data_IF_262390115694
#
_entry.id   IF_262390115694
#
_cell.length_a   1.000
_cell.length_b   1.000
_cell.length_c   1.000
_cell.angle_alpha   90.00
_cell.angle_beta   90.00
_cell.angle_gamma   90.00
#
_symmetry.space_group_name_H-M   'P 1'
#
loop_
_entity.id
_entity.type
_entity.pdbx_description
1 polymer ?
#
# COMPACT_ATOMS: atom_id res chain seq x y z
N UNK A 1 18.08 23.04 -16.08
CA UNK A 1 17.68 21.86 -16.65
C UNK A 1 16.79 22.36 -17.97
N UNK A 2 16.66 21.26 -18.81
CA UNK A 2 16.00 21.24 -20.40
C UNK A 2 14.96 20.43 -20.63
N UNK A 3 14.51 20.18 -21.65
CA UNK A 3 13.28 19.54 -22.06
C UNK A 3 13.90 19.26 -23.53
N UNK A 4 13.62 17.35 -23.53
CA UNK A 4 13.72 17.06 -25.00
C UNK A 4 12.64 17.60 -26.32
N UNK A 5 12.94 17.16 -27.01
CA UNK A 5 12.11 17.00 -28.61
C UNK A 5 11.09 16.57 -28.09
N UNK A 6 9.94 16.78 -28.39
CA UNK A 6 8.68 16.56 -28.62
C UNK A 6 7.91 16.63 -27.38
N UNK A 7 8.68 17.11 -26.27
CA UNK A 7 8.00 17.26 -24.34
C UNK A 7 6.69 18.41 -24.59
N UNK A 8 5.63 18.22 -24.16
CA UNK A 8 4.45 19.30 -24.46
C UNK A 8 4.15 19.14 -23.29
N UNK A 9 4.10 18.27 -22.70
CA UNK A 9 3.01 17.99 -21.35
C UNK A 9 4.01 18.93 -19.95
N UNK A 10 5.09 19.49 -20.14
CA UNK A 10 5.96 19.32 -19.32
C UNK A 10 7.16 21.11 -19.84
N UNK A 11 7.28 21.67 -18.38
CA UNK A 11 7.98 23.40 -19.03
C UNK A 11 9.18 22.97 -17.82
N UNK A 12 10.34 23.80 -18.40
CA UNK A 12 11.32 24.05 -17.75
C UNK A 12 11.13 24.81 -16.52
N UNK A 13 11.13 24.26 -15.03
CA UNK A 13 11.03 24.29 -13.84
C UNK A 13 9.55 24.04 -13.40
N UNK A 14 8.70 23.01 -13.80
CA UNK A 14 7.75 22.32 -13.38
C UNK A 14 8.49 21.62 -12.20
N UNK A 15 7.71 21.10 -11.12
CA UNK A 15 8.10 20.30 -9.77
C UNK A 15 7.60 19.07 -10.57
N UNK A 16 8.59 18.02 -10.12
CA UNK A 16 7.97 16.69 -10.82
C UNK A 16 8.53 15.72 -9.70
N UNK A 17 7.50 14.74 -9.51
CA UNK A 17 7.89 13.43 -9.01
C UNK A 17 7.98 11.94 -9.83
N UNK A 18 8.70 10.99 -9.77
CA UNK A 18 8.35 9.57 -10.46
C UNK A 18 8.58 8.55 -9.47
N UNK A 19 8.56 7.47 -9.88
CA UNK A 19 8.74 5.66 -8.96
C UNK A 19 9.65 4.98 -10.26
N UNK A 20 10.19 4.57 -9.73
CA UNK A 20 11.23 3.08 -11.02
C UNK A 20 11.84 3.64 -11.94
N UNK A 21 12.21 3.35 -12.71
CA UNK A 21 12.93 3.41 -13.89
C UNK A 21 14.02 3.72 -14.17
N UNK A 22 14.92 3.59 -14.88
CA UNK A 22 16.75 3.18 -14.87
C UNK A 22 17.70 4.13 -13.54
N UNK A 23 18.59 3.45 -13.38
CA UNK A 23 19.49 3.43 -12.20
C UNK A 23 20.04 4.58 -12.29
N UNK A 24 20.08 6.04 -11.15
CA UNK A 24 20.38 7.22 -11.18
C UNK A 24 19.69 8.63 -10.46
N UNK A 25 18.83 7.51 -9.53
CA UNK A 25 18.38 8.44 -8.58
C UNK A 25 19.21 9.31 -7.84
N UNK A 26 20.36 8.30 -6.94
CA UNK A 26 21.32 9.89 -6.40
C UNK A 26 21.84 10.59 -7.26
N UNK A 27 21.57 11.46 -7.92
CA UNK A 27 22.28 12.75 -9.01
C UNK A 27 22.03 13.82 -8.55
N UNK A 28 22.25 14.81 -9.23
CA UNK A 28 22.02 16.34 -8.87
C UNK A 28 21.53 16.46 -10.12
N UNK A 29 22.17 15.49 -11.32
CA UNK A 29 20.70 16.21 -12.39
C UNK A 29 20.89 14.74 -13.23
N UNK A 30 19.55 14.54 -13.51
CA UNK A 30 19.71 12.96 -14.81
C UNK A 30 18.69 13.25 -15.83
N UNK A 31 19.16 12.47 -16.63
CA UNK A 31 17.78 12.76 -18.35
C UNK A 31 16.81 11.31 -17.64
N UNK A 32 15.79 11.40 -17.63
CA UNK A 32 14.68 10.71 -17.47
C UNK A 32 13.37 10.73 -18.77
N UNK A 33 12.92 9.65 -18.90
CA UNK A 33 11.57 9.99 -20.03
C UNK A 33 10.75 10.88 -19.54
N UNK A 34 9.86 11.84 -19.94
CA UNK A 34 9.15 12.42 -19.58
C UNK A 34 7.33 11.98 -19.59
N UNK A 35 7.09 10.55 -19.78
CA UNK A 35 6.05 10.18 -19.97
C UNK A 35 6.36 9.34 -18.47
N UNK A 36 7.66 8.92 -17.63
CA UNK A 36 7.55 8.52 -16.12
C UNK A 36 7.72 9.80 -15.05
N UNK A 37 7.51 10.81 -15.33
CA UNK A 37 7.22 12.28 -14.70
C UNK A 37 5.97 12.26 -14.10
N UNK A 38 5.19 12.50 -13.18
CA UNK A 38 4.06 13.39 -12.89
C UNK A 38 4.48 14.45 -11.91
N UNK A 39 3.57 15.48 -12.36
CA UNK A 39 3.70 16.90 -12.14
C UNK A 39 3.21 16.73 -10.10
N UNK A 40 4.25 17.33 -9.59
CA UNK A 40 4.18 17.39 -8.16
C UNK A 40 2.94 18.55 -7.61
N UNK A 41 2.01 18.76 -7.03
CA UNK A 41 1.20 19.73 -6.84
C UNK A 41 2.23 20.64 -5.74
N UNK A 42 1.91 21.96 -5.61
CA UNK A 42 2.42 22.91 -4.70
C UNK A 42 2.25 22.82 -3.30
N UNK A 43 0.97 21.94 -2.51
CA UNK A 43 0.86 21.70 -1.46
C UNK A 43 1.86 20.31 -0.86
N UNK A 44 2.44 19.82 -2.06
CA UNK A 44 2.81 18.65 -1.51
C UNK A 44 4.54 18.62 -1.54
N UNK A 45 5.12 18.77 -0.32
CA UNK A 45 6.84 18.88 -1.12
C UNK A 45 7.71 17.92 -1.29
N UNK A 46 8.68 18.34 -1.89
CA UNK A 46 9.41 17.21 -2.27
C UNK A 46 10.22 15.56 -1.84
N UNK A 47 9.96 15.99 -0.62
CA UNK A 47 10.51 15.04 0.22
C UNK A 47 9.23 13.98 0.74
N UNK A 48 7.69 14.63 0.73
CA UNK A 48 6.28 13.81 1.02
C UNK A 48 6.28 12.75 -0.75
N UNK A 49 6.86 13.89 -1.71
CA UNK A 49 6.60 13.25 -3.27
C UNK A 49 7.66 12.52 -2.98
N UNK A 50 8.81 12.58 -2.84
CA UNK A 50 9.76 11.43 -3.34
C UNK A 50 9.50 10.08 -1.84
N UNK A 51 8.85 9.77 -1.05
CA UNK A 51 8.62 9.02 0.20
C UNK A 51 7.35 8.49 -0.55
N UNK A 52 6.40 9.22 -0.75
CA UNK A 52 4.76 8.57 -1.53
C UNK A 52 4.70 7.65 -2.24
N UNK A 53 6.02 8.18 -3.37
CA UNK A 53 5.89 7.25 -5.08
C UNK A 53 5.31 5.89 -5.29
N UNK A 54 6.59 5.32 -4.62
CA UNK A 54 6.72 4.11 -4.60
C UNK A 54 5.33 3.23 -4.26
N UNK A 55 5.16 3.82 -2.74
CA UNK A 55 4.17 3.11 -1.93
C UNK A 55 3.16 3.37 -2.16
N UNK A 56 2.77 4.67 -2.63
CA UNK A 56 1.51 5.51 -3.05
C UNK A 56 1.00 4.35 -4.07
N UNK A 57 1.95 4.23 -5.50
CA UNK A 57 1.40 3.71 -6.40
C UNK A 57 1.15 2.31 -6.34
N UNK A 58 1.80 1.30 -5.35
CA UNK A 58 1.74 0.48 -4.92
C UNK A 58 0.26 0.01 -4.29
N UNK A 59 0.12 0.90 -3.44
CA UNK A 59 -1.23 0.56 -2.75
C UNK A 59 -2.61 1.11 -3.83
N UNK A 60 -2.41 2.09 -4.73
CA UNK A 60 -3.18 2.58 -5.53
C UNK A 60 -3.49 1.19 -6.66
N UNK A 61 -2.83 0.61 -7.04
CA UNK A 61 -3.06 -0.63 -7.72
C UNK A 61 -3.29 -2.10 -7.10
N UNK A 62 -3.06 -1.92 -6.10
CA UNK A 62 -3.08 -2.54 -4.95
C UNK A 62 -5.11 -2.80 -5.01
N UNK A 63 -5.51 -1.68 -4.06
CA UNK A 63 -6.98 -1.48 -3.68
C UNK A 63 -7.62 -0.90 -5.04
N UNK A 64 -7.31 -0.45 -6.30
CA UNK A 64 -8.52 -0.07 -7.24
C UNK A 64 -8.05 -0.75 -8.73
N UNK A 65 -6.83 -1.56 -8.89
CA UNK A 65 -6.92 -2.46 -10.03
C UNK A 65 -6.67 -4.03 -9.73
N UNK A 66 -5.39 -4.08 -8.81
CA UNK A 66 -5.99 -5.67 -8.79
C UNK A 66 -7.26 -6.35 -8.16
N UNK A 67 -7.43 -6.00 -6.56
CA UNK A 67 -8.99 -6.03 -6.51
C UNK A 67 -9.69 -4.85 -5.86
N UNK A 68 -10.81 -4.59 -7.09
CA UNK A 68 -11.41 -3.12 -6.34
C UNK A 68 -12.03 -3.22 -5.31
N UNK A 69 -11.71 -2.67 -4.18
CA UNK A 69 -12.06 -2.44 -3.08
C UNK A 69 -12.93 -1.89 -2.81
N UNK A 70 -14.20 -2.38 -2.35
CA UNK A 70 -15.71 -1.97 -2.02
C UNK A 70 -16.26 -1.59 -0.49
N UNK A 71 -17.12 -0.87 0.02
CA UNK A 71 -17.62 -0.77 0.99
C UNK A 71 -18.21 -1.89 1.62
N UNK A 72 -17.99 -2.18 2.59
CA UNK A 72 -18.34 -3.64 3.44
C UNK A 72 -17.11 -4.79 3.15
N UNK A 73 -16.32 -4.71 2.19
CA UNK A 73 -15.26 -5.83 2.53
C UNK A 73 -14.39 -5.86 3.25
N UNK A 74 -14.17 -6.46 4.08
CA UNK A 74 -12.99 -7.31 4.96
C UNK A 74 -11.98 -7.47 4.02
N UNK A 75 -10.78 -6.67 4.74
CA UNK A 75 -9.61 -6.92 4.23
C UNK A 75 -8.46 -6.59 4.93
N UNK A 76 -7.83 -8.11 5.31
CA UNK A 76 -6.31 -8.37 5.60
C UNK A 76 -5.16 -7.52 4.85
N UNK A 77 -4.55 -6.89 5.07
CA UNK A 77 -3.12 -6.23 4.59
C UNK A 77 -1.96 -7.09 5.74
N UNK A 78 -1.03 -7.89 5.32
CA UNK A 78 0.28 -8.08 5.88
C UNK A 78 1.06 -6.82 6.20
N UNK A 79 1.86 -6.93 7.05
CA UNK A 79 2.55 -5.59 7.37
C UNK A 79 2.38 -4.20 7.26
N UNK A 80 1.21 -4.02 8.24
CA UNK A 80 0.41 -3.22 7.96
C UNK A 80 0.86 -1.48 8.42
N UNK A 81 1.79 -1.72 9.05
CA UNK A 81 3.09 -0.58 9.67
C UNK A 81 4.08 -0.49 8.84
N UNK A 82 3.84 -1.08 7.94
CA UNK A 82 5.00 -0.63 6.88
C UNK A 82 4.54 0.49 5.78
N UNK A 83 5.16 0.93 5.03
CA UNK A 83 5.49 2.02 3.86
C UNK A 83 3.91 2.12 3.03
N UNK A 84 4.20 0.84 2.72
CA UNK A 84 2.54 0.37 1.51
C UNK A 84 1.29 0.22 2.75
N UNK A 85 1.55 -0.67 3.90
CA UNK A 85 0.48 -0.92 4.97
C UNK A 85 -0.41 0.20 5.29
N UNK A 86 0.48 1.75 6.03
CA UNK A 86 -0.09 2.70 6.38
C UNK A 86 -1.01 3.19 5.20
N UNK A 87 -0.07 3.37 3.97
CA UNK A 87 -1.48 4.38 3.26
C UNK A 87 -1.98 3.30 2.41
N UNK A 88 -2.28 1.69 2.55
CA UNK A 88 -3.35 0.75 2.15
C UNK A 88 -4.46 0.53 3.14
N UNK A 89 -3.97 0.84 4.91
CA UNK A 89 -4.92 0.75 5.91
C UNK A 89 -5.36 2.16 5.58
N UNK A 90 -5.37 3.58 5.49
CA UNK A 90 -5.88 4.20 5.33
C UNK A 90 -6.75 4.09 4.08
N UNK A 91 -6.54 4.17 3.21
CA UNK A 91 -7.26 4.02 1.89
C UNK A 91 -8.13 3.48 1.79
N UNK A 92 -8.00 2.07 2.39
CA UNK A 92 -9.17 0.90 2.70
C UNK A 92 -10.20 1.36 3.31
N UNK A 93 -9.86 2.04 4.55
CA UNK A 93 -10.91 2.57 5.46
C UNK A 93 -11.63 3.17 4.36
N UNK A 94 -11.11 4.52 4.25
CA UNK A 94 -11.84 5.68 3.03
C UNK A 94 -12.78 4.89 2.12
N UNK A 95 -12.36 3.90 0.89
CA UNK A 95 -13.14 3.43 0.88
C UNK A 95 -14.39 2.37 1.31
N UNK A 96 -14.42 2.10 3.11
CA UNK A 96 -15.73 1.50 3.94
C UNK A 96 -15.10 0.05 4.05
N UNK A 97 -14.32 -0.03 3.78
CA UNK A 97 -13.62 -1.89 4.08
C UNK A 97 -13.53 -1.74 5.70
N UNK A 98 -13.74 -3.01 6.20
CA UNK A 98 -12.84 -3.29 7.68
C UNK A 98 -12.10 -3.66 7.32
N UNK A 99 -10.63 -2.66 7.78
CA UNK A 99 -9.65 -3.38 7.63
C UNK A 99 -9.06 -3.66 9.27
N UNK A 100 -8.11 -5.28 8.63
CA UNK A 100 -7.72 -6.11 9.62
C UNK A 100 -5.85 -5.74 9.69
N UNK A 101 -5.70 -5.38 9.98
CA UNK A 101 -3.51 -5.41 10.22
C UNK A 101 -2.89 -6.63 10.54
N UNK A 102 -1.87 -6.99 10.05
CA UNK A 102 -0.59 -7.81 10.83
C UNK A 102 0.24 -7.33 11.22
N UNK A 103 0.82 -7.33 12.32
CA UNK A 103 1.91 -6.07 12.69
C UNK A 103 3.08 -7.51 13.42
N UNK A 104 4.14 -7.21 13.75
CA UNK A 104 4.92 -7.95 14.64
C UNK A 104 5.72 -7.35 15.96
N UNK A 105 5.05 -5.83 16.43
CA UNK A 105 5.16 -5.33 17.92
C UNK A 105 3.67 -4.50 17.99
N UNK A 106 4.02 -4.26 19.59
CA UNK A 106 2.96 -3.70 20.05
C UNK A 106 3.05 -2.14 19.71
N UNK A 107 4.20 -1.70 19.28
CA UNK A 107 4.34 -0.18 18.57
C UNK A 107 4.23 -0.27 17.38
N UNK A 108 4.31 -1.31 16.60
CA UNK A 108 3.77 -1.25 15.25
C UNK A 108 2.03 -1.24 14.92
N UNK A 109 1.74 -1.74 16.35
CA UNK A 109 -0.09 -1.93 16.26
C UNK A 109 -0.37 -0.42 16.59
N UNK A 110 0.08 0.06 17.94
CA UNK A 110 -0.57 1.68 17.76
C UNK A 110 -0.23 2.47 16.63
N UNK A 111 0.88 2.64 15.49
CA UNK A 111 1.30 2.85 14.60
C UNK A 111 0.02 2.72 13.37
N UNK A 112 -0.06 1.03 13.56
CA UNK A 112 -1.55 0.84 11.99
C UNK A 112 -2.77 1.05 12.48
N UNK A 113 -2.75 1.40 13.80
CA UNK A 113 -4.36 1.73 14.39
C UNK A 113 -4.30 2.48 13.82
N UNK A 114 -3.39 4.17 14.50
CA UNK A 114 -3.57 5.49 14.20
C UNK A 114 -3.99 5.58 12.93
N UNK A 115 -3.21 5.04 12.07
CA UNK A 115 -3.60 4.55 10.59
C UNK A 115 -4.44 3.94 9.52
N UNK A 116 -5.75 4.31 10.07
CA UNK A 116 -6.90 3.56 9.74
C UNK A 116 -7.20 1.58 9.93
N UNK A 117 -6.23 1.04 10.47
CA UNK A 117 -6.51 -0.41 11.09
C UNK A 117 -7.90 -0.51 12.01
N UNK A 118 -9.11 -0.98 11.57
CA UNK A 118 -9.60 -1.29 12.50
C UNK A 118 -9.91 -2.28 13.57
N UNK A 119 -8.49 -3.54 13.46
CA UNK A 119 -8.02 -4.35 13.78
C UNK A 119 -6.86 -4.61 13.71
N UNK A 120 -6.35 -4.72 14.39
CA UNK A 120 -4.82 -5.08 14.67
C UNK A 120 -4.22 -6.31 15.50
N UNK A 121 -3.85 -7.49 14.48
CA UNK A 121 -3.43 -8.33 15.25
C UNK A 121 -2.00 -8.44 15.45
N UNK A 122 -1.20 -9.03 16.49
CA UNK A 122 0.38 -9.14 16.58
C UNK A 122 0.67 -10.84 16.73
N UNK A 123 0.78 -11.19 14.95
CA UNK A 123 1.51 -12.45 14.78
C UNK A 123 2.94 -12.80 15.44
N UNK A 124 3.67 -12.03 16.31
CA UNK A 124 4.60 -12.84 17.00
C UNK A 124 3.74 -13.03 18.47
N UNK A 125 2.67 -13.04 18.38
CA UNK A 125 2.06 -13.73 20.16
C UNK A 125 0.54 -14.29 19.46
N UNK A 126 0.13 -13.82 18.54
CA UNK A 126 -1.64 -14.60 17.87
C UNK A 126 -1.06 -15.27 16.89
N UNK A 127 -1.95 -15.98 16.69
CA UNK A 127 -2.28 -17.07 15.44
C UNK A 127 -3.26 -16.25 14.50
N UNK A 128 -2.60 -15.43 13.69
CA UNK A 128 -3.45 -14.41 12.71
C UNK A 128 -4.58 -15.16 11.81
N UNK A 129 -4.29 -15.81 11.38
CA UNK A 129 -5.87 -16.81 10.80
C UNK A 129 -7.07 -17.21 11.66
N UNK A 130 -6.87 -17.42 13.05
CA UNK A 130 -7.50 -17.58 13.70
C UNK A 130 -8.28 -16.46 14.36
N UNK A 131 -7.67 -15.71 14.61
CA UNK A 131 -7.90 -14.17 14.93
C UNK A 131 -9.02 -13.63 13.95
N UNK A 132 -8.39 -14.08 12.31
CA UNK A 132 -9.25 -13.26 11.18
C UNK A 132 -10.43 -13.89 11.63
N UNK A 133 -10.58 -14.92 11.71
CA UNK A 133 -12.21 -15.70 11.75
C UNK A 133 -12.76 -15.46 12.92
N UNK A 134 -11.85 -14.87 14.45
CA UNK A 134 -13.35 -14.54 15.06
C UNK A 134 -13.79 -13.22 14.75
N UNK A 135 -12.85 -12.44 14.10
CA UNK A 135 -13.05 -11.29 13.95
C UNK A 135 -14.16 -10.71 12.54
N UNK A 136 -13.99 -11.99 12.16
CA UNK A 136 -15.38 -12.21 10.75
C UNK A 136 -16.41 -12.61 11.14
N UNK A 137 -16.03 -13.48 12.43
CA UNK A 137 -17.43 -14.21 12.63
C UNK A 137 -17.38 -15.38 12.03
N UNK A 138 -16.33 -16.26 11.97
CA UNK A 138 -15.90 -17.57 11.19
C UNK A 138 -15.94 -17.56 9.05
N UNK A 139 -16.52 -16.37 9.00
CA UNK A 139 -16.31 -16.30 7.40
C UNK A 139 -14.98 -15.64 6.55
N UNK A 140 -14.00 -15.03 7.38
CA UNK A 140 -12.99 -15.07 6.49
C UNK A 140 -13.00 -13.40 5.95
N UNK A 141 -11.60 -13.05 5.48
CA UNK A 141 -11.78 -12.26 4.72
C UNK A 141 -11.78 -11.93 3.35
N UNK A 142 -12.61 -10.64 2.18
CA UNK A 142 -12.75 -11.02 0.90
C UNK A 142 -11.52 -10.92 0.31
N UNK A 143 -10.63 -10.26 0.84
CA UNK A 143 -8.75 -10.17 0.16
C UNK A 143 -7.76 -9.82 1.04
N UNK A 144 -6.61 -10.59 0.58
CA UNK A 144 -5.13 -10.76 1.59
C UNK A 144 -4.44 -9.99 0.78
N UNK A 145 -3.92 -8.74 1.31
CA UNK A 145 -2.41 -8.06 0.56
C UNK A 145 -1.17 -8.61 1.43
N UNK A 146 -0.77 -9.27 1.06
CA UNK A 146 0.13 -9.86 1.32
C UNK A 146 2.11 -9.45 0.62
N UNK A 147 2.55 -8.43 1.25
CA UNK A 147 3.95 -8.09 0.85
C UNK A 147 5.01 -8.90 1.22
N UNK A 148 4.95 -9.96 2.12
CA UNK A 148 5.55 -10.67 2.89
C UNK A 148 6.08 -11.57 2.73
N UNK A 149 5.11 -12.82 2.10
CA UNK A 149 5.23 -14.05 1.49
C UNK A 149 5.52 -14.93 2.66
N UNK A 150 6.46 -15.82 2.08
CA UNK A 150 7.38 -17.41 2.97
C UNK A 150 6.19 -17.74 4.55
N UNK A 151 6.50 -16.64 4.88
CA UNK A 151 6.20 -16.28 6.97
C UNK A 151 4.74 -16.33 6.58
N UNK A 152 3.95 -15.95 5.72
CA UNK A 152 2.60 -15.20 5.67
C UNK A 152 1.99 -15.81 5.13
N UNK A 153 2.03 -16.72 3.74
CA UNK A 153 1.37 -16.95 2.83
C UNK A 153 0.18 -18.16 3.11
N UNK A 154 0.71 -19.32 4.04
CA UNK A 154 -0.50 -20.40 3.99
C UNK A 154 -1.41 -19.65 4.74
N UNK A 155 -1.40 -19.27 6.20
CA UNK A 155 -2.23 -18.44 6.94
C UNK A 155 -3.01 -17.60 6.20
N UNK A 156 -2.25 -16.52 5.27
CA UNK A 156 -3.03 -15.56 4.74
C UNK A 156 -4.56 -16.69 3.89
N UNK A 157 -3.79 -17.50 3.20
CA UNK A 157 -4.90 -18.77 2.36
C UNK A 157 -6.00 -18.90 3.63
N UNK A 158 -5.61 -19.00 4.49
CA UNK A 158 -6.41 -19.87 5.47
C UNK A 158 -7.36 -18.81 5.81
N UNK A 159 -7.10 -16.88 6.15
CA UNK A 159 -7.77 -16.05 6.55
C UNK A 159 -8.97 -15.51 5.53
N UNK A 160 -9.04 -16.46 4.47
CA UNK A 160 -9.89 -15.93 3.62
C UNK A 160 -10.74 -16.80 3.29
N UNK A 161 -12.11 -15.60 2.94
CA UNK A 161 -13.38 -16.56 2.43
C UNK A 161 -13.43 -16.98 1.45
N UNK A 162 -14.50 -18.31 1.55
CA UNK A 162 -14.61 -18.86 -0.32
C UNK A 162 -14.78 -18.08 -1.09
N UNK A 163 -14.39 -17.98 -2.08
CA UNK A 163 -13.96 -16.68 -3.50
C UNK A 163 -13.32 -16.10 -2.96
N UNK A 164 -12.81 -15.86 -1.93
CA UNK A 164 -11.39 -14.18 -1.55
C UNK A 164 -10.74 -14.71 -2.35
N UNK A 165 -9.99 -13.45 -2.58
CA UNK A 165 -8.73 -12.80 -3.02
C UNK A 165 -7.28 -12.87 -2.49
N UNK A 166 -6.35 -14.06 -2.82
CA UNK A 166 -5.03 -13.30 -2.49
C UNK A 166 -4.33 -13.33 -3.49
N UNK A 167 -3.83 -11.36 -2.89
CA UNK A 167 -2.87 -10.87 -3.40
C UNK A 167 -1.45 -10.74 -3.00
N UNK A 168 -0.38 -11.48 -3.24
CA UNK A 168 0.60 -11.76 -3.41
C UNK A 168 1.39 -10.50 -3.95
N UNK A 169 2.50 -9.72 -3.67
CA UNK A 169 2.97 -8.52 -4.31
C UNK A 169 4.75 -7.95 -3.86
#
# INVERSE_FOLDING_TARGET
MALGDGVTDLKVGDRVAYAGGPLGAYAEVRNIPAHRLLKLPDAISFETGAAMMLQGLTAAYLLRKTYRVQAGDAVLIQAAAGGVGLIACQWARALGATVIGTVGSPAKAELAKAHGCHHVINYSTENFPARVREITNGEGVTVVYDGVGKDTFAGSLDSLRPMGMMVSF
#
